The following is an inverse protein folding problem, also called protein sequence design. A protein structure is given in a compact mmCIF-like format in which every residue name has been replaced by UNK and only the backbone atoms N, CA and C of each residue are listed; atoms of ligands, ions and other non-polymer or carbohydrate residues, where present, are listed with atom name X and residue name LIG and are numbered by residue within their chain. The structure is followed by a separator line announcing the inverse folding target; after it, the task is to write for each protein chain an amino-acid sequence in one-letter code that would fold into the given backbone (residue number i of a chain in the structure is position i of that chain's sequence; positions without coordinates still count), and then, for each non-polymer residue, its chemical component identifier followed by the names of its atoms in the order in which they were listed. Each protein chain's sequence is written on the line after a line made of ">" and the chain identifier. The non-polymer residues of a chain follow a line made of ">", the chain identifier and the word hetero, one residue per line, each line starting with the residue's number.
data_IF_817082108883
#
_entry.id   IF_817082108883
#
_cell.length_a   1.000
_cell.length_b   1.000
_cell.length_c   1.000
_cell.angle_alpha   90.00
_cell.angle_beta   90.00
_cell.angle_gamma   90.00
#
_symmetry.space_group_name_H-M   'P 1'
#
loop_
_entity.id
_entity.type
_entity.pdbx_description
1 polymer ?
#
# COMPACT_ATOMS: atom_id res chain seq x y z
N UNK A 1 -17.91 2.63 -7.76
CA UNK A 1 -16.99 1.97 -8.71
C UNK A 1 -15.19 1.67 -8.59
N UNK A 2 -15.26 0.36 -8.23
CA UNK A 2 -13.75 -0.02 -7.44
C UNK A 2 -12.93 -0.02 -8.99
N UNK A 3 -12.70 0.91 -9.75
CA UNK A 3 -11.63 0.66 -10.98
C UNK A 3 -11.08 -0.92 -11.32
N UNK A 4 -12.73 -0.99 -12.02
CA UNK A 4 -12.88 -2.85 -12.83
C UNK A 4 -11.96 -2.66 -13.88
N UNK A 5 -11.32 -1.67 -14.33
CA UNK A 5 -10.51 -1.54 -15.57
C UNK A 5 -9.21 -2.65 -15.35
N UNK A 6 -8.20 -3.21 -16.14
CA UNK A 6 -7.26 -4.15 -16.35
C UNK A 6 -6.13 -3.01 -16.06
N UNK A 7 -4.39 -3.42 -15.64
CA UNK A 7 -3.80 -2.48 -15.61
C UNK A 7 -4.04 -0.96 -14.76
N UNK A 8 -4.03 -1.41 -13.91
CA UNK A 8 -4.24 0.06 -12.84
C UNK A 8 -3.20 0.28 -11.46
N UNK A 9 -2.64 1.69 -10.91
CA UNK A 9 -2.06 1.82 -9.88
C UNK A 9 -2.25 2.70 -9.01
N UNK A 10 -1.89 2.92 -8.30
CA UNK A 10 -2.46 3.46 -7.28
C UNK A 10 -1.09 4.92 -7.53
N UNK A 11 -2.60 6.16 -7.73
CA UNK A 11 -1.76 7.69 -8.06
C UNK A 11 -1.58 8.39 -7.29
N UNK A 12 -0.87 9.08 -7.02
CA UNK A 12 0.06 10.54 -6.18
C UNK A 12 -0.54 11.96 -6.89
N UNK A 13 -1.45 11.93 -5.92
CA UNK A 13 -2.32 13.78 -6.11
C UNK A 13 -2.00 14.45 -5.23
N UNK A 14 -1.21 16.04 -5.79
CA UNK A 14 -1.05 16.79 -4.71
C UNK A 14 -1.44 18.09 -4.74
N UNK A 15 -1.82 18.57 -3.55
CA UNK A 15 -2.46 20.07 -3.43
C UNK A 15 -1.45 21.13 -3.26
N UNK A 16 -1.51 22.00 -3.55
CA UNK A 16 -0.48 23.09 -2.82
C UNK A 16 -1.04 24.68 -2.59
N UNK A 17 -2.26 24.56 -2.52
CA UNK A 17 -3.85 25.70 -2.00
C UNK A 17 -4.35 25.04 -1.36
N UNK A 18 -4.36 24.39 -0.28
CA UNK A 18 -4.61 23.68 0.89
C UNK A 18 -5.91 23.15 0.43
N UNK A 19 -5.88 22.32 -0.72
CA UNK A 19 -6.58 21.05 -1.12
C UNK A 19 -8.19 21.48 -2.04
N UNK A 20 -7.53 22.85 -2.69
CA UNK A 20 -8.61 23.10 -3.63
C UNK A 20 -8.38 22.77 -4.90
N UNK A 21 -7.68 22.88 -5.57
CA UNK A 21 -6.65 22.38 -6.53
C UNK A 21 -5.85 21.30 -6.76
N UNK A 22 -6.23 19.55 -7.45
CA UNK A 22 -4.85 18.73 -7.14
C UNK A 22 -4.39 18.61 -8.42
N UNK A 23 -3.06 17.94 -8.17
CA UNK A 23 -2.39 18.04 -9.76
C UNK A 23 -1.57 16.31 -9.70
N UNK A 24 -1.47 15.77 -10.60
CA UNK A 24 -0.63 13.96 -10.57
C UNK A 24 0.52 14.78 -10.38
N UNK A 25 0.74 13.68 -9.55
CA UNK A 25 2.36 13.74 -9.32
C UNK A 25 3.50 12.71 -9.75
N UNK A 26 2.46 11.08 -9.73
CA UNK A 26 3.00 10.47 -9.58
C UNK A 26 2.60 8.86 -9.71
N UNK A 27 2.96 8.01 -10.09
CA UNK A 27 2.25 6.29 -9.18
C UNK A 27 2.79 5.69 -8.45
N UNK A 28 2.44 5.64 -7.75
CA UNK A 28 2.87 4.93 -6.24
C UNK A 28 3.60 3.91 -6.58
N UNK A 29 2.13 2.86 -6.81
CA UNK A 29 2.82 1.55 -7.24
C UNK A 29 2.85 1.12 -8.60
N UNK A 30 3.56 -0.14 -8.42
CA UNK A 30 3.84 -0.64 -9.74
C UNK A 30 3.63 -2.19 -10.00
N UNK A 31 3.48 -3.22 -11.14
CA UNK A 31 2.84 -4.14 -11.29
C UNK A 31 3.30 -4.59 -12.49
N UNK A 32 4.60 -4.61 -12.75
CA UNK A 32 5.24 -4.86 -14.59
C UNK A 32 5.02 -7.14 -14.28
N UNK A 33 5.44 -7.46 -12.98
CA UNK A 33 5.03 -9.05 -12.65
C UNK A 33 3.86 -9.30 -13.42
N UNK A 34 2.82 -8.10 -13.07
CA UNK A 34 1.26 -8.86 -13.34
C UNK A 34 0.92 -8.07 -14.42
N UNK A 35 0.96 -7.62 -15.77
CA UNK A 35 0.58 -6.67 -16.10
C UNK A 35 -0.93 -5.83 -16.67
N UNK A 36 -1.65 -7.09 -15.98
CA UNK A 36 -3.48 -7.26 -16.15
C UNK A 36 -4.10 -6.58 -15.05
N UNK A 37 -2.98 -6.87 -13.94
CA UNK A 37 -3.65 -6.64 -12.26
C UNK A 37 -3.95 -5.57 -12.32
N UNK A 38 -4.32 -5.23 -10.89
CA UNK A 38 -4.84 -3.92 -10.63
C UNK A 38 -4.31 -3.76 -8.92
N UNK A 39 -3.69 -2.78 -8.57
CA UNK A 39 -3.13 -2.25 -7.72
C UNK A 39 -4.10 -1.04 -6.43
N UNK A 40 -4.95 -1.55 -6.00
CA UNK A 40 -5.77 -0.47 -5.50
C UNK A 40 -5.83 -0.43 -4.22
N UNK A 41 -5.62 -1.41 -3.54
CA UNK A 41 -6.16 -1.21 -2.10
C UNK A 41 -4.64 -0.78 -1.33
N UNK A 42 -5.14 0.01 -1.03
CA UNK A 42 -3.95 0.94 0.13
C UNK A 42 -3.79 1.70 1.42
N UNK A 43 -2.70 1.57 2.16
CA UNK A 43 -2.46 2.64 3.37
C UNK A 43 -1.51 3.63 2.88
N UNK A 44 -1.52 4.54 3.42
CA UNK A 44 -0.54 5.28 3.36
C UNK A 44 -0.14 6.43 4.87
N UNK A 45 1.20 6.90 5.05
CA UNK A 45 1.70 7.74 5.87
C UNK A 45 2.87 8.13 5.94
N UNK A 46 3.82 8.77 7.02
CA UNK A 46 4.63 9.00 7.10
C UNK A 46 5.76 8.06 8.56
N UNK A 47 7.16 7.56 7.78
CA UNK A 47 7.63 7.37 8.97
C UNK A 47 8.49 8.32 9.99
N UNK A 48 9.40 7.89 10.28
CA UNK A 48 10.61 9.12 11.53
C UNK A 48 11.14 9.64 10.64
N UNK A 49 11.23 9.35 9.33
CA UNK A 49 12.16 10.18 8.78
C UNK A 49 11.24 11.56 7.84
N UNK A 50 9.90 11.21 7.60
CA UNK A 50 9.16 12.10 7.26
C UNK A 50 8.81 11.81 5.54
N UNK A 51 9.71 10.26 5.81
CA UNK A 51 9.44 9.90 3.95
C UNK A 51 7.91 8.91 4.07
N UNK A 52 7.51 9.36 2.79
CA UNK A 52 6.23 8.58 2.43
C UNK A 52 5.89 7.25 2.55
N UNK A 53 5.09 6.63 3.07
CA UNK A 53 5.33 4.98 3.22
C UNK A 53 4.06 5.03 2.58
N UNK A 54 3.92 3.47 1.63
CA UNK A 54 2.61 2.52 1.21
C UNK A 54 2.85 1.59 1.05
N UNK A 55 1.80 1.13 1.45
CA UNK A 55 1.37 -0.74 1.58
C UNK A 55 0.28 -0.68 0.52
N UNK A 56 0.87 -1.59 -0.58
CA UNK A 56 -0.39 -1.60 -1.70
C UNK A 56 -0.47 -2.93 -1.66
N UNK A 57 -2.02 -3.47 -2.18
CA UNK A 57 -2.28 -4.72 -2.23
C UNK A 57 -3.23 -4.65 -4.12
N UNK A 58 -3.79 -5.93 -4.55
CA UNK A 58 -4.89 -5.98 -5.79
C UNK A 58 -5.23 -6.83 -5.86
N UNK A 59 -5.66 -6.85 -7.43
CA UNK A 59 -6.22 -8.05 -7.24
C UNK A 59 -5.41 -8.63 -8.82
N UNK A 60 -6.08 -9.92 -9.28
CA UNK A 60 -5.44 -10.12 -10.74
C UNK A 60 -6.60 -9.72 -11.14
N UNK A 61 -6.37 -10.13 -12.68
CA UNK A 61 -7.54 -9.65 -13.58
C UNK A 61 -8.48 -10.82 -13.68
N UNK A 62 -9.83 -10.44 -13.19
CA UNK A 62 -10.84 -11.40 -13.46
C UNK A 62 -10.74 -12.32 -12.20
N UNK A 63 -10.06 -12.06 -11.13
CA UNK A 63 -9.71 -13.22 -9.76
C UNK A 63 -9.10 -12.29 -8.58
N UNK A 64 -10.23 -12.00 -8.02
CA UNK A 64 -10.23 -11.36 -6.60
C UNK A 64 -8.94 -12.14 -5.44
N UNK A 65 -8.39 -13.34 -5.82
CA UNK A 65 -7.87 -14.17 -4.58
C UNK A 65 -6.96 -15.33 -5.46
N UNK A 66 -5.81 -15.62 -5.28
CA UNK A 66 -5.53 -14.62 -4.32
C UNK A 66 -5.12 -13.84 -4.39
N UNK A 67 -4.95 -12.13 -3.53
CA UNK A 67 -4.05 -11.15 -3.63
C UNK A 67 -3.05 -11.28 -4.26
N UNK A 68 -2.77 -9.72 -5.35
CA UNK A 68 -1.39 -9.28 -5.41
C UNK A 68 -0.62 -9.28 -4.41
N UNK A 69 0.98 -9.55 -4.31
CA UNK A 69 1.61 -9.64 -3.05
C UNK A 69 1.63 -8.19 -2.41
N UNK A 70 1.57 -8.16 -1.22
CA UNK A 70 1.66 -6.56 -0.66
C UNK A 70 3.00 -5.69 -1.58
N UNK A 71 2.68 -4.47 -1.97
CA UNK A 71 3.74 -4.16 -2.14
C UNK A 71 4.12 -2.87 -1.35
N UNK A 72 5.25 -2.96 -0.71
CA UNK A 72 5.79 -1.59 -0.09
C UNK A 72 6.49 -0.62 -0.65
N UNK A 73 5.92 1.05 -0.97
CA UNK A 73 6.74 1.72 -1.78
C UNK A 73 6.92 3.22 -0.80
N UNK A 74 8.12 3.07 -0.91
CA UNK A 74 8.96 4.44 -0.08
C UNK A 74 9.50 5.66 -0.83
N UNK A 75 8.84 6.80 -0.76
CA UNK A 75 9.43 8.26 -1.44
C UNK A 75 10.28 9.10 -0.43
N UNK A 76 11.11 9.37 -0.97
CA UNK A 76 12.20 10.28 0.24
C UNK A 76 12.10 11.51 -0.68
N UNK A 77 11.33 11.61 -1.87
CA UNK A 77 11.49 13.12 -2.16
C UNK A 77 9.78 13.84 -2.46
N UNK A 78 9.11 13.57 -1.39
CA UNK A 78 7.83 13.92 -1.19
C UNK A 78 7.10 13.44 -2.79
N UNK A 79 7.00 11.99 -2.76
CA UNK A 79 6.30 11.18 -3.89
C UNK A 79 6.66 11.46 -4.82
N UNK A 80 7.85 12.30 -5.77
CA UNK A 80 8.20 11.85 -6.88
C UNK A 80 8.44 10.79 -7.72
N UNK A 81 9.44 10.16 -6.89
CA UNK A 81 9.95 8.58 -7.04
C UNK A 81 9.62 7.95 -6.14
N UNK A 82 9.63 6.53 -6.43
CA UNK A 82 9.51 5.67 -4.84
C UNK A 82 10.22 4.45 -5.26
N UNK A 83 11.29 4.12 -4.01
CA UNK A 83 11.55 2.57 -4.15
C UNK A 83 10.42 1.42 -3.71
N UNK A 84 9.99 0.76 -4.26
CA UNK A 84 9.10 -0.96 -4.63
C UNK A 84 9.52 -1.91 -4.43
N UNK A 85 9.70 -2.93 -3.05
CA UNK A 85 9.12 -3.62 -2.78
C UNK A 85 8.41 -4.84 -2.56
N UNK A 86 8.33 -6.52 -2.96
CA UNK A 86 7.09 -7.08 -2.42
C UNK A 86 7.13 -8.33 -1.46
N UNK A 87 6.41 -7.90 -1.07
CA UNK A 87 6.09 -8.40 0.73
C UNK A 87 5.43 -9.67 0.18
N UNK A 88 5.95 -11.08 1.11
CA UNK A 88 5.03 -12.45 1.06
C UNK A 88 4.02 -12.07 2.04
N UNK A 89 3.16 -11.28 2.19
CA UNK A 89 1.94 -10.67 2.44
C UNK A 89 0.79 -10.62 2.04
N UNK A 90 -0.61 -11.17 2.07
CA UNK A 90 -1.74 -11.93 1.27
C UNK A 90 -2.74 -10.98 2.01
N UNK A 91 -2.36 -9.55 2.09
CA UNK A 91 -3.14 -8.86 2.62
C UNK A 91 -3.84 -7.41 2.00
N UNK A 92 -4.91 -7.02 2.83
CA UNK A 92 -5.81 -6.14 2.17
C UNK A 92 -5.56 -4.82 3.33
N UNK A 93 -4.33 -3.64 2.80
CA UNK A 93 -4.11 -2.82 4.13
C UNK A 93 -5.29 -1.51 3.47
N UNK A 94 -5.64 -0.66 4.30
CA UNK A 94 -6.62 0.67 4.28
C UNK A 94 -6.07 1.36 5.58
N UNK A 95 -6.50 2.47 5.42
CA UNK A 95 -6.58 3.80 6.02
C UNK A 95 -5.17 4.42 6.00
N UNK A 96 -4.44 4.99 7.11
CA UNK A 96 -3.37 5.27 7.68
C UNK A 96 -2.43 4.71 8.25
N UNK A 97 -1.15 4.58 7.83
CA UNK A 97 0.03 4.40 8.66
C UNK A 97 0.38 4.90 9.43
N UNK A 98 0.31 4.92 10.13
CA UNK A 98 1.05 6.02 12.07
C UNK A 98 2.39 4.73 12.50
N UNK A 99 3.26 6.48 13.29
CA UNK A 99 4.28 6.07 13.95
C UNK A 99 4.21 5.34 15.18
N UNK A 100 4.18 4.69 16.02
CA UNK A 100 4.41 4.30 17.81
C UNK A 100 5.92 5.08 18.35
N UNK A 101 5.38 5.38 19.48
CA UNK A 101 6.43 5.77 20.20
C UNK A 101 8.10 5.34 20.02
N UNK A 102 8.06 3.82 19.61
CA UNK A 102 9.35 3.10 20.01
C UNK A 102 9.86 2.65 18.44
N UNK A 103 8.84 4.12 17.41
CA UNK A 103 9.60 4.49 16.47
C UNK A 103 9.12 2.74 14.77
N UNK A 104 8.39 1.91 15.28
CA UNK A 104 7.79 1.32 14.43
C UNK A 104 6.51 1.62 13.90
N UNK A 105 6.21 1.36 12.58
CA UNK A 105 4.76 1.77 11.50
C UNK A 105 4.09 0.83 12.13
N UNK A 106 2.65 1.22 12.15
CA UNK A 106 1.53 0.10 12.70
C UNK A 106 0.63 0.63 11.30
N UNK A 107 0.11 -0.80 10.57
CA UNK A 107 -1.19 -0.55 9.49
C UNK A 107 -2.15 -1.06 9.88
N UNK A 108 -3.58 -1.09 10.04
CA UNK A 108 -4.51 -1.38 9.60
C UNK A 108 -4.61 -2.78 8.32
N UNK A 109 -5.50 -3.86 8.54
CA UNK A 109 -5.30 -4.83 7.70
C UNK A 109 -6.34 -5.59 7.68
N UNK A 110 -6.57 -6.56 6.24
CA UNK A 110 -7.62 -7.66 6.53
C UNK A 110 -7.18 -8.76 5.69
N UNK A 111 -7.82 -9.58 5.95
CA UNK A 111 -7.63 -11.33 4.72
C UNK A 111 -8.86 -12.13 5.13
N UNK A 112 -8.86 -12.33 3.90
CA UNK A 112 -9.77 -13.45 3.94
C UNK A 112 -9.47 -15.18 4.62
N UNK A 113 -10.12 -15.84 5.82
CA UNK A 113 -9.63 -17.00 6.07
C UNK A 113 -10.03 -18.08 4.69
N UNK A 114 -8.80 -19.01 5.44
CA UNK A 114 -9.47 -20.26 4.56
C UNK A 114 -11.27 -20.89 5.35
N UNK A 115 -11.21 -21.45 3.80
CA UNK A 115 -13.02 -21.87 4.48
C UNK A 115 -13.80 -21.52 3.61
N UNK A 116 -15.50 -22.20 3.72
CA UNK A 116 -16.68 -21.42 2.99
C UNK A 116 -17.00 -20.67 3.96
N UNK A 117 -17.41 -20.03 3.00
CA UNK A 117 -18.83 -18.12 3.13
C UNK A 117 -17.22 -17.06 3.24
N UNK A 118 -17.79 -15.97 3.79
CA UNK A 118 -17.02 -15.06 3.88
C UNK A 118 -16.75 -14.53 4.70
N UNK A 119 -15.94 -15.38 5.35
CA UNK A 119 -15.11 -14.55 6.84
C UNK A 119 -14.18 -13.98 6.48
N UNK A 120 -13.64 -12.89 7.12
CA UNK A 120 -12.70 -11.70 7.21
C UNK A 120 -12.09 -11.73 8.09
N UNK A 121 -10.89 -11.53 8.61
CA UNK A 121 -9.94 -11.17 9.94
C UNK A 121 -9.95 -10.03 9.86
N UNK A 122 -9.88 -8.95 10.79
CA UNK A 122 -9.29 -7.56 10.64
C UNK A 122 -7.83 -8.09 11.71
N UNK A 123 -6.43 -6.97 11.26
CA UNK A 123 -5.20 -7.96 11.37
C UNK A 123 -4.70 -5.86 11.81
N UNK A 124 -3.38 -5.85 12.57
CA UNK A 124 -2.63 -5.12 12.38
C UNK A 124 -1.54 -5.38 11.92
N UNK A 125 -0.68 -4.53 11.15
CA UNK A 125 0.85 -5.15 10.78
C UNK A 125 1.75 -3.85 11.35
N UNK A 126 2.59 -4.76 11.69
CA UNK A 126 4.06 -3.75 12.59
C UNK A 126 5.13 -3.96 11.52
N UNK A 127 6.08 -2.92 10.97
CA UNK A 127 6.77 -2.39 10.52
C UNK A 127 7.88 -3.71 11.66
N UNK A 128 9.07 -4.30 11.51
CA UNK A 128 10.22 -4.73 12.25
C UNK A 128 11.14 -3.18 11.92
N UNK A 129 11.92 -3.19 13.97
CA UNK A 129 12.87 -2.70 13.72
C UNK A 129 14.21 -3.35 13.18
N UNK A 130 14.83 -2.81 11.82
CA UNK A 130 15.92 -3.48 12.22
C UNK A 130 16.72 -3.14 13.47
N UNK A 131 17.57 -4.28 14.11
CA UNK A 131 18.37 -4.01 15.27
C UNK A 131 19.23 -2.87 13.77
N UNK A 132 20.03 -2.08 14.65
CA UNK A 132 20.73 -1.47 14.67
C UNK A 132 22.46 -1.52 15.14
N UNK A 133 22.65 -2.63 13.87
CA UNK A 133 24.23 -3.31 14.01
C UNK A 133 24.91 -2.17 15.24
N UNK A 134 25.27 -2.78 15.85
CA UNK A 134 25.97 -1.89 17.63
C UNK A 134 27.25 -1.58 16.70
#
# INVERSE_FOLDING_TARGET
>A
SHGYGDNSDVELWVSTDGGVNWKFRSKVSSHPEEPDGIRMNHAVGLNGEGHLVALVSGYHKGQKLPLLKLQRCISKDSGRTWDRQLLDLDVVPHGDIFALPDGRLVCPAYRKLPGEGRRREASVIFSSATALPR
#
